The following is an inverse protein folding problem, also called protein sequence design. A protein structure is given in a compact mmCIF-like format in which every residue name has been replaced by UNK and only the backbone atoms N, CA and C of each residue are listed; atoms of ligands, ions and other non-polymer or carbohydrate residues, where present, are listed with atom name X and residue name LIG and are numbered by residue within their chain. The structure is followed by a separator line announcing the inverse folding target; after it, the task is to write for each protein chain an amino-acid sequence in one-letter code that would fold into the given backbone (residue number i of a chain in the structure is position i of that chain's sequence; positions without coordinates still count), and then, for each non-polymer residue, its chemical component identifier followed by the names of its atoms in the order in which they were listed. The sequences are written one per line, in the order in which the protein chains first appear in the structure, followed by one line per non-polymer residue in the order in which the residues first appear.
data_IF_414758489208
#
_entry.id   IF_414758489208
#
_cell.length_a   1.000
_cell.length_b   1.000
_cell.length_c   1.000
_cell.angle_alpha   90.00
_cell.angle_beta   90.00
_cell.angle_gamma   90.00
#
_symmetry.space_group_name_H-M   'P 1'
#
loop_
_entity.id
_entity.type
_entity.pdbx_description
1 polymer ?
#
# COMPACT_ATOMS: atom_id res chain seq x y z
N UNK A 1 18.73 -17.80 -16.09
CA UNK A 1 18.91 -17.30 -17.16
C UNK A 1 18.28 -15.52 -16.87
N UNK A 2 19.34 -14.53 -17.44
CA UNK A 2 19.21 -13.00 -17.08
C UNK A 2 18.83 -12.54 -18.05
N UNK A 3 18.11 -11.33 -18.42
CA UNK A 3 17.67 -10.56 -19.19
C UNK A 3 18.18 -9.08 -19.02
N UNK A 4 19.25 -8.48 -19.61
CA UNK A 4 19.44 -7.13 -19.73
C UNK A 4 18.55 -6.69 -20.51
N UNK A 5 18.65 -5.54 -20.53
CA UNK A 5 18.16 -3.98 -21.22
C UNK A 5 18.41 -3.06 -21.01
N UNK A 6 19.37 -2.34 -22.13
CA UNK A 6 20.19 -1.18 -21.97
C UNK A 6 19.63 -0.07 -23.23
N UNK A 7 19.20 0.85 -22.82
CA UNK A 7 18.13 2.08 -23.69
C UNK A 7 18.63 3.31 -23.47
N UNK A 8 19.13 4.46 -24.32
CA UNK A 8 19.71 5.48 -24.87
C UNK A 8 18.26 6.24 -24.68
N UNK A 9 17.57 7.02 -24.51
CA UNK A 9 16.70 7.78 -24.61
C UNK A 9 16.73 8.93 -24.49
N UNK A 10 16.54 10.00 -25.60
CA UNK A 10 16.89 11.47 -25.52
C UNK A 10 15.40 12.33 -24.87
N UNK A 11 15.50 13.01 -23.95
CA UNK A 11 14.31 13.76 -23.95
C UNK A 11 14.35 15.45 -24.08
N UNK A 12 13.32 15.98 -24.30
CA UNK A 12 13.96 17.58 -24.78
C UNK A 12 13.13 17.82 -23.28
N UNK A 13 14.09 19.44 -23.43
CA UNK A 13 13.67 20.46 -21.90
C UNK A 13 13.43 20.14 -21.52
N UNK A 14 13.03 19.87 -20.11
CA UNK A 14 11.92 18.75 -18.86
C UNK A 14 12.76 18.82 -17.83
N UNK A 15 11.91 18.69 -16.79
CA UNK A 15 12.68 18.57 -15.45
C UNK A 15 11.65 17.38 -14.90
N UNK A 16 12.30 16.32 -15.37
CA UNK A 16 10.97 14.54 -15.40
C UNK A 16 11.15 14.11 -13.86
N UNK A 17 12.29 14.66 -12.99
CA UNK A 17 12.55 14.03 -11.65
C UNK A 17 13.52 15.29 -11.04
N UNK A 18 12.91 15.44 -10.17
CA UNK A 18 13.21 16.89 -8.91
C UNK A 18 13.97 16.18 -7.42
N UNK A 19 14.45 17.26 -6.71
CA UNK A 19 14.71 16.97 -5.40
C UNK A 19 13.88 17.46 -4.57
N UNK A 20 14.13 17.57 -3.08
CA UNK A 20 13.71 18.09 -2.24
C UNK A 20 13.59 20.07 -2.76
N UNK A 21 14.10 20.68 -2.95
CA UNK A 21 14.05 21.73 -3.26
C UNK A 21 13.39 21.86 -4.85
N UNK A 22 12.84 21.06 -5.18
CA UNK A 22 12.36 21.32 -6.79
C UNK A 22 13.28 21.07 -7.86
N UNK A 23 14.44 21.20 -7.61
CA UNK A 23 15.66 21.43 -8.81
C UNK A 23 15.55 19.72 -9.42
N UNK A 24 16.30 19.98 -10.73
CA UNK A 24 16.36 18.33 -11.49
C UNK A 24 17.33 17.36 -10.52
N UNK A 25 17.33 16.56 -10.40
CA UNK A 25 18.00 15.83 -9.85
C UNK A 25 19.31 15.47 -10.52
N UNK A 26 20.30 15.46 -10.25
CA UNK A 26 21.69 14.89 -10.56
C UNK A 26 22.49 13.57 -10.10
N UNK A 27 23.66 14.07 -10.68
CA UNK A 27 24.97 12.94 -10.14
C UNK A 27 26.13 13.18 -11.04
N UNK A 28 27.51 13.09 -9.98
CA UNK A 28 28.75 12.99 -10.78
C UNK A 28 28.93 11.39 -11.36
N UNK A 29 29.58 11.78 -12.83
CA UNK A 29 29.66 10.39 -13.24
C UNK A 29 30.95 10.93 -14.44
N UNK A 30 32.16 10.25 -14.57
CA UNK A 30 32.79 10.65 -15.07
C UNK A 30 33.83 11.77 -15.33
N UNK A 31 33.85 12.57 -14.02
CA UNK A 31 34.11 13.84 -13.29
C UNK A 31 33.34 15.06 -13.72
N UNK A 32 32.31 14.71 -14.12
CA UNK A 32 31.09 15.86 -14.26
C UNK A 32 29.51 15.92 -13.81
N UNK A 33 29.12 16.42 -13.61
CA UNK A 33 27.99 16.51 -13.55
C UNK A 33 26.98 16.40 -14.07
N UNK A 34 25.55 15.18 -14.51
CA UNK A 34 24.76 14.76 -15.09
C UNK A 34 23.33 14.53 -14.64
N UNK A 35 22.52 15.24 -15.35
CA UNK A 35 21.11 14.96 -15.32
C UNK A 35 20.64 13.21 -14.75
N UNK A 36 19.45 13.35 -13.45
CA UNK A 36 19.25 11.82 -13.42
C UNK A 36 18.10 11.37 -12.87
N UNK A 37 17.57 10.52 -13.77
CA UNK A 37 16.24 10.03 -13.35
C UNK A 37 16.11 9.18 -12.07
N UNK A 38 15.60 9.12 -10.67
CA UNK A 38 15.83 8.25 -10.00
C UNK A 38 15.27 6.61 -10.36
N UNK A 39 15.90 6.05 -9.98
CA UNK A 39 15.22 4.11 -10.35
C UNK A 39 14.05 3.96 -9.58
N UNK A 40 13.62 4.47 -8.66
CA UNK A 40 12.22 4.74 -8.05
C UNK A 40 11.24 5.28 -9.07
N UNK A 41 11.49 6.57 -9.44
CA UNK A 41 10.67 7.38 -10.35
C UNK A 41 10.44 6.08 -11.96
N UNK A 42 11.26 6.06 -12.50
CA UNK A 42 11.42 5.43 -13.57
C UNK A 42 10.41 3.65 -12.91
N UNK A 43 10.87 3.29 -11.93
CA UNK A 43 10.09 2.00 -11.67
C UNK A 43 8.54 2.51 -11.56
N UNK A 44 8.01 3.69 -10.91
CA UNK A 44 7.06 4.02 -10.33
C UNK A 44 6.42 4.15 -11.60
N UNK A 45 7.03 4.99 -13.06
CA UNK A 45 6.36 5.23 -13.82
C UNK A 45 5.88 3.94 -15.03
N UNK A 46 6.74 3.24 -14.88
CA UNK A 46 6.69 1.76 -15.31
C UNK A 46 5.57 1.05 -14.78
N UNK A 47 5.29 1.09 -13.31
CA UNK A 47 4.35 0.52 -12.48
C UNK A 47 2.64 0.87 -12.91
N UNK A 48 2.95 1.87 -13.51
CA UNK A 48 1.95 3.01 -13.21
C UNK A 48 1.33 3.35 -14.94
N UNK A 49 1.56 2.58 -16.08
CA UNK A 49 1.90 2.97 -17.27
C UNK A 49 0.59 1.87 -17.07
N UNK A 50 -0.30 2.31 -18.56
CA UNK A 50 -1.61 1.46 -18.41
C UNK A 50 -1.11 0.10 -19.35
N UNK A 51 0.32 -0.13 -19.70
CA UNK A 51 0.78 -1.21 -20.50
C UNK A 51 0.67 -2.50 -19.25
N UNK A 52 1.57 -1.96 -18.49
CA UNK A 52 1.62 -2.89 -16.84
C UNK A 52 -0.19 -2.93 -16.13
N UNK A 53 -0.52 -1.86 -16.15
CA UNK A 53 -2.01 -1.73 -16.08
C UNK A 53 -2.73 -2.98 -16.32
N UNK A 54 -2.65 -2.94 -17.81
CA UNK A 54 -3.66 -3.49 -18.36
C UNK A 54 -3.40 -5.00 -18.55
N UNK A 55 -1.68 -5.77 -18.73
CA UNK A 55 -1.09 -6.72 -18.44
C UNK A 55 -1.44 -7.36 -17.34
N UNK A 56 -1.06 -6.66 -16.39
CA UNK A 56 -0.81 -7.09 -14.58
C UNK A 56 -2.18 -7.15 -14.03
N UNK A 57 -3.40 -6.46 -14.75
CA UNK A 57 -4.79 -5.91 -13.75
C UNK A 57 -4.82 -6.22 -12.24
N UNK A 58 -5.49 -6.60 -11.62
CA UNK A 58 -5.66 -6.98 -10.09
C UNK A 58 -4.28 -7.74 -9.05
N UNK A 59 -3.36 -8.64 -10.28
CA UNK A 59 -2.12 -9.01 -10.14
C UNK A 59 -0.95 -7.89 -9.58
N UNK A 60 -1.36 -6.28 -9.71
CA UNK A 60 -0.49 -5.34 -9.09
C UNK A 60 -0.92 -5.34 -7.65
N UNK A 61 -0.40 -5.29 -6.83
CA UNK A 61 -0.31 -4.73 -5.12
C UNK A 61 -0.34 -3.32 -5.08
N UNK A 62 -1.84 -3.25 -4.84
CA UNK A 62 -1.65 -1.12 -3.63
C UNK A 62 -0.90 -1.30 -2.76
N UNK A 63 -0.15 -0.45 -2.98
CA UNK A 63 1.79 0.25 -2.03
C UNK A 63 0.54 1.22 -0.65
N UNK A 64 0.45 0.85 0.08
CA UNK A 64 0.00 1.65 1.50
C UNK A 64 0.30 1.20 2.99
N UNK A 65 0.07 2.41 3.59
CA UNK A 65 0.05 1.96 5.05
C UNK A 65 -1.20 1.93 5.40
N UNK A 66 -2.52 2.40 4.47
CA UNK A 66 -3.61 2.09 5.46
C UNK A 66 -4.55 1.50 4.90
N UNK A 67 -3.91 0.47 4.83
CA UNK A 67 -4.78 -0.81 4.23
C UNK A 67 -5.51 -1.11 5.36
N UNK A 68 -5.46 -1.50 6.49
CA UNK A 68 -6.55 -1.24 7.46
C UNK A 68 -7.52 -0.30 7.58
N UNK A 69 -7.40 1.28 7.59
CA UNK A 69 -8.10 2.06 7.28
C UNK A 69 -9.05 1.83 5.71
N UNK A 70 -8.54 1.31 4.75
CA UNK A 70 -9.56 0.97 3.98
C UNK A 70 -10.29 -0.26 3.72
N UNK A 71 -9.78 -0.99 4.59
CA UNK A 71 -10.89 -1.72 5.34
C UNK A 71 -11.99 -1.59 6.03
N UNK A 72 -11.61 -0.84 7.04
CA UNK A 72 -12.70 -0.18 7.56
C UNK A 72 -13.48 0.55 7.23
N UNK A 73 -13.18 1.66 6.38
CA UNK A 73 -13.97 2.79 5.72
C UNK A 73 -14.71 1.94 4.37
N UNK A 74 -14.78 0.38 4.32
CA UNK A 74 -15.23 -0.31 3.65
C UNK A 74 -16.61 -0.79 3.96
N UNK A 75 -16.67 -1.13 5.02
CA UNK A 75 -17.50 -1.97 6.72
C UNK A 75 -18.14 -1.34 6.98
N UNK A 76 -17.94 0.37 7.78
CA UNK A 76 -18.63 0.46 8.34
C UNK A 76 -19.77 1.25 7.87
N UNK A 77 -20.35 1.32 6.77
CA UNK A 77 -21.85 1.44 6.67
C UNK A 77 -22.54 0.69 6.73
N UNK A 78 -21.85 -0.87 7.15
CA UNK A 78 -22.51 -2.40 6.86
C UNK A 78 -23.39 -2.27 8.54
N UNK A 79 -22.60 -1.51 9.50
CA UNK A 79 -22.79 -1.65 10.22
C UNK A 79 -23.23 0.24 11.56
N UNK A 80 -24.05 1.04 10.42
CA UNK A 80 -24.59 2.31 10.79
C UNK A 80 -25.52 1.77 11.96
N UNK A 81 -26.03 2.68 13.00
CA UNK A 81 -26.67 2.59 14.49
C UNK A 81 -26.10 1.40 15.01
N UNK A 82 -25.09 0.41 15.13
CA UNK A 82 -24.54 -0.39 16.02
C UNK A 82 -23.36 -0.04 16.57
N UNK A 83 -23.45 0.51 17.47
CA UNK A 83 -22.09 1.15 18.31
C UNK A 83 -21.26 0.16 18.45
N UNK A 84 -21.70 -1.10 19.19
CA UNK A 84 -21.21 -2.51 19.59
C UNK A 84 -20.46 -2.64 17.86
N UNK A 85 -20.98 -3.04 17.54
CA UNK A 85 -19.97 -3.59 15.85
C UNK A 85 -19.28 -2.84 15.48
N UNK A 86 -19.56 -1.38 15.12
CA UNK A 86 -18.57 -0.30 15.11
C UNK A 86 -17.31 -0.57 16.09
N UNK A 87 -17.22 -0.51 17.63
CA UNK A 87 -15.90 -0.19 18.22
C UNK A 87 -15.20 -1.83 17.76
N UNK A 88 -16.03 -2.88 17.64
CA UNK A 88 -15.28 -4.00 17.65
C UNK A 88 -14.66 -4.12 15.95
N UNK A 89 -15.50 -3.46 15.03
CA UNK A 89 -14.86 -3.19 13.73
C UNK A 89 -13.39 -2.36 13.61
N UNK A 90 -12.83 -1.78 14.39
CA UNK A 90 -11.84 -0.90 15.17
C UNK A 90 -10.98 -1.63 15.37
N UNK A 91 -11.29 -2.56 16.57
CA UNK A 91 -10.41 -3.47 17.36
C UNK A 91 -9.79 -4.54 16.12
N UNK A 92 -10.74 -4.63 15.45
CA UNK A 92 -10.18 -5.65 14.45
C UNK A 92 -9.38 -5.51 13.40
N UNK A 93 -9.47 -4.48 12.76
CA UNK A 93 -8.96 -3.23 11.61
C UNK A 93 -7.44 -3.40 12.35
N UNK A 94 -7.70 -3.25 13.94
CA UNK A 94 -6.35 -2.14 14.63
C UNK A 94 -5.38 -4.05 14.51
N UNK A 95 -5.82 -5.18 14.86
CA UNK A 95 -5.64 -6.39 14.59
C UNK A 95 -4.82 -6.89 13.33
N UNK A 96 -5.94 -6.11 12.29
CA UNK A 96 -4.74 -6.84 10.92
C UNK A 96 -3.99 -5.58 10.95
N UNK A 97 -4.03 -4.42 11.17
CA UNK A 97 -2.56 -3.54 11.23
C UNK A 97 -1.31 -4.30 11.62
N UNK A 98 -1.61 -4.87 13.09
CA UNK A 98 -0.75 -5.61 13.61
C UNK A 98 -0.15 -6.88 13.08
N UNK A 99 -0.84 -7.50 12.43
CA UNK A 99 -0.83 -8.92 12.30
C UNK A 99 -0.24 -8.70 10.30
N UNK A 100 -0.32 -7.73 9.42
CA UNK A 100 0.25 -7.24 8.16
C UNK A 100 2.27 -6.44 8.93
N UNK A 101 2.28 -6.18 9.71
CA UNK A 101 3.68 -5.24 10.34
C UNK A 101 3.18 -5.44 11.70
N UNK A 102 3.17 -3.47 12.51
CA UNK A 102 2.33 -3.07 13.94
C UNK A 102 1.94 -1.74 13.49
N UNK A 103 1.10 -1.81 14.29
CA UNK A 103 -0.10 -0.60 14.63
C UNK A 103 0.88 0.70 14.91
N UNK A 104 0.24 1.67 14.21
CA UNK A 104 1.02 2.86 14.83
C UNK A 104 0.02 3.20 15.99
N UNK A 105 0.20 3.60 17.06
CA UNK A 105 -0.43 3.82 17.86
C UNK A 105 -1.96 4.99 17.50
N UNK A 106 -2.92 4.32 17.98
CA UNK A 106 -4.55 5.39 17.97
C UNK A 106 -3.77 6.39 18.56
N UNK A 107 -4.62 7.12 18.22
CA UNK A 107 -4.56 8.91 18.53
C UNK A 107 -6.42 8.48 18.50
N UNK A 108 -6.99 8.53 20.20
CA UNK A 108 -8.26 8.43 20.17
C UNK A 108 -9.40 8.83 19.07
N UNK A 109 -8.77 10.29 19.43
CA UNK A 109 -9.02 11.73 18.35
C UNK A 109 -8.77 11.68 16.51
N UNK A 110 -8.00 10.34 16.43
CA UNK A 110 -7.57 10.68 15.26
C UNK A 110 -8.69 9.18 14.14
N UNK A 111 -9.42 9.56 13.49
CA UNK A 111 -10.24 8.67 12.82
C UNK A 111 -9.22 7.70 11.24
N UNK A 112 -8.12 8.40 11.09
CA UNK A 112 -7.01 8.55 10.50
C UNK A 112 -5.89 7.47 10.78
N UNK A 113 -5.78 7.19 12.32
CA UNK A 113 -4.95 6.48 12.62
C UNK A 113 -4.49 5.18 12.25
N UNK A 114 -5.81 4.57 11.59
CA UNK A 114 -5.31 2.86 11.22
C UNK A 114 -4.61 2.89 10.02
N UNK A 115 -3.32 2.51 10.34
CA UNK A 115 -2.53 2.46 9.47
C UNK A 115 -0.95 1.27 10.56
N UNK A 116 -0.37 1.07 9.39
CA UNK A 116 1.09 0.30 9.73
C UNK A 116 1.70 1.22 9.71
N UNK A 117 3.23 0.93 10.45
CA UNK A 117 4.38 1.63 10.60
C UNK A 117 5.20 1.25 9.45
N UNK A 118 5.12 0.31 8.42
CA UNK A 118 5.46 0.55 7.52
C UNK A 118 4.67 0.07 6.21
N UNK A 119 5.41 0.41 4.71
CA UNK A 119 4.04 0.18 3.90
C UNK A 119 4.41 -1.58 3.73
N UNK A 120 3.07 -1.44 3.22
CA UNK A 120 2.18 -2.79 2.64
C UNK A 120 2.23 -2.96 1.56
N UNK A 121 2.49 -4.01 0.72
CA UNK A 121 2.14 -4.37 -0.50
C UNK A 121 1.13 -5.46 -0.68
N UNK A 122 -0.25 -4.67 -1.10
CA UNK A 122 -1.34 -6.46 -1.41
C UNK A 122 -1.83 -5.77 -2.33
N UNK A 123 -2.78 -7.09 -3.07
CA UNK A 123 -3.56 -7.26 -4.23
C UNK A 123 -4.52 -7.08 -3.84
N UNK A 124 -5.46 -6.58 -5.09
CA UNK A 124 -6.91 -5.98 -4.88
C UNK A 124 -7.52 -7.47 -4.23
N UNK A 125 -7.13 -8.94 -4.87
CA UNK A 125 -7.89 -9.91 -4.22
C UNK A 125 -7.11 -10.20 -2.43
N UNK A 126 -5.78 -10.37 -2.04
CA UNK A 126 -5.44 -9.90 -0.99
C UNK A 126 -6.69 -8.86 -0.05
N UNK A 127 -6.52 -7.84 -0.43
CA UNK A 127 -7.60 -7.16 0.55
C UNK A 127 -8.89 -7.45 0.60
N UNK A 128 -9.31 -7.69 -0.88
CA UNK A 128 -10.82 -8.26 -0.82
C UNK A 128 -11.14 -9.69 0.58
N UNK A 129 -9.68 -10.50 0.11
CA UNK A 129 -9.63 -11.82 1.36
C UNK A 129 -9.95 -11.09 2.56
N UNK A 130 -9.36 -10.33 3.02
CA UNK A 130 -8.67 -9.50 4.39
C UNK A 130 -10.22 -8.87 4.65
N UNK A 131 -10.57 -7.96 3.71
CA UNK A 131 -11.95 -7.60 4.26
C UNK A 131 -13.28 -8.48 4.68
N UNK A 132 -13.46 -9.51 3.30
CA UNK A 132 -14.22 -10.43 3.96
C UNK A 132 -13.76 -11.11 5.39
N UNK A 133 -12.74 -11.39 5.77
CA UNK A 133 -12.49 -12.20 6.92
C UNK A 133 -12.70 -11.04 7.74
N UNK A 134 -12.86 -9.97 7.73
CA UNK A 134 -12.96 -8.72 8.97
C UNK A 134 -14.55 -8.76 9.10
N UNK A 135 -15.14 -8.67 8.21
CA UNK A 135 -16.64 -8.68 8.17
C UNK A 135 -16.94 -10.01 8.79
N UNK A 136 -16.49 -11.29 8.71
CA UNK A 136 -16.72 -12.54 9.33
C UNK A 136 -16.91 -12.48 10.60
N UNK A 137 -15.02 -12.07 11.15
CA UNK A 137 -15.04 -11.81 12.45
C UNK A 137 -15.81 -11.30 13.14
N UNK A 138 -15.98 -9.86 13.02
CA UNK A 138 -17.25 -8.79 13.61
C UNK A 138 -18.69 -9.25 13.49
N UNK A 139 -19.43 -10.33 12.84
CA UNK A 139 -20.23 -11.30 12.66
C UNK A 139 -20.40 -11.95 14.06
N UNK A 140 -19.09 -13.02 13.53
CA UNK A 140 -18.38 -14.80 14.47
C UNK A 140 -18.53 -14.17 15.93
N UNK A 141 -18.27 -13.55 16.53
CA UNK A 141 -17.41 -13.42 17.61
C UNK A 141 -16.40 -13.89 17.74
N UNK A 142 -15.89 -14.14 16.52
CA UNK A 142 -14.28 -15.14 16.63
C UNK A 142 -13.38 -14.07 17.48
N UNK A 143 -12.23 -15.36 18.00
CA UNK A 143 -11.01 -15.07 18.37
C UNK A 143 -10.16 -14.20 17.63
N UNK A 144 -9.40 -13.49 17.03
CA UNK A 144 -8.45 -13.05 16.02
C UNK A 144 -7.44 -13.63 16.82
N UNK A 145 -6.27 -14.90 15.58
CA UNK A 145 -5.33 -14.76 15.92
C UNK A 145 -3.98 -14.54 15.06
N UNK A 146 -2.51 -14.33 14.65
CA UNK A 146 -2.12 -13.46 13.94
C UNK A 146 -1.47 -14.32 13.33
N UNK A 147 -1.51 -15.16 13.20
CA UNK A 147 -1.82 -16.16 12.17
C UNK A 147 -2.31 -16.46 11.15
N UNK A 148 -3.63 -16.67 11.25
CA UNK A 148 -4.41 -16.30 10.29
C UNK A 148 -4.66 -15.30 9.69
N UNK A 149 -4.33 -14.14 10.18
CA UNK A 149 -3.66 -12.80 9.31
C UNK A 149 -2.67 -12.51 8.17
N UNK A 150 -1.57 -13.66 9.21
CA UNK A 150 -0.53 -13.78 8.39
C UNK A 150 -0.52 -14.40 7.39
N UNK A 151 -1.65 -15.25 7.05
CA UNK A 151 -1.85 -16.74 6.05
C UNK A 151 -2.43 -16.10 4.65
N UNK A 152 -3.39 -15.14 5.08
CA UNK A 152 -4.54 -14.28 4.61
C UNK A 152 -3.70 -13.68 3.46
N UNK A 153 -2.41 -12.79 3.81
CA UNK A 153 -1.72 -12.07 3.51
C UNK A 153 -0.61 -12.61 2.49
N UNK A 154 -0.11 -13.83 2.59
CA UNK A 154 0.44 -14.55 1.58
C UNK A 154 0.02 -15.66 0.38
N UNK A 155 -0.26 -14.99 -0.48
CA UNK A 155 -1.00 -15.57 -1.94
C UNK A 155 -0.58 -15.08 -2.74
#
# INVERSE_FOLDING_TARGET
MLIELHLLTPHAPANLNRDDFGRPKTAYFGGTERGRISSQALKRAIRKSPYVAQRLGDKISTRSLHIPLMIYESLKGDYEGDAEKLERLGIVCEAVANGLGKAEKVNKDDEFALKTSQIVFLTKGEIARLTQFVRETVESDRKLTKSAIKDLSKT
#
